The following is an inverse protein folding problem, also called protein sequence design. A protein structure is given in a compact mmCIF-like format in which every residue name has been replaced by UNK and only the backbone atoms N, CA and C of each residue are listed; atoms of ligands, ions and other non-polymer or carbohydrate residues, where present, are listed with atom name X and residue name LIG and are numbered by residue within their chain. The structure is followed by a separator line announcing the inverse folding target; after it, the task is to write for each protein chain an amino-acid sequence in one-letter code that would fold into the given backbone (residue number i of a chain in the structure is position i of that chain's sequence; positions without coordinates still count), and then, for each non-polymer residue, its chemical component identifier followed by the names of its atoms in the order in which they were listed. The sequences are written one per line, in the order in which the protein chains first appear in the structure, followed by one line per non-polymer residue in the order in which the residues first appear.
data_IF_719503963566
#
_entry.id   IF_719503963566
#
_cell.length_a   1.000
_cell.length_b   1.000
_cell.length_c   1.000
_cell.angle_alpha   90.00
_cell.angle_beta   90.00
_cell.angle_gamma   90.00
#
_symmetry.space_group_name_H-M   'P 1'
#
loop_
_entity.id
_entity.type
_entity.pdbx_description
1 polymer ?
#
# COMPACT_ATOMS: atom_id res chain seq x y z
N UNK A 1 13.60 -33.61 -20.69
CA UNK A 1 12.83 -32.67 -18.79
C UNK A 1 12.87 -31.15 -19.35
N UNK A 2 11.34 -30.96 -19.57
CA UNK A 2 11.47 -29.57 -19.82
C UNK A 2 11.24 -28.74 -18.49
N UNK A 3 12.35 -27.60 -18.32
CA UNK A 3 12.87 -26.84 -17.38
C UNK A 3 10.85 -25.75 -17.53
N UNK A 4 9.91 -25.89 -16.76
CA UNK A 4 9.08 -25.46 -16.78
C UNK A 4 8.91 -23.97 -16.87
N UNK A 5 8.64 -22.47 -17.71
CA UNK A 5 8.73 -21.45 -17.84
C UNK A 5 8.04 -20.92 -16.58
N UNK A 6 8.52 -20.12 -15.92
CA UNK A 6 8.31 -19.52 -14.79
C UNK A 6 6.90 -18.77 -15.02
N UNK A 7 6.21 -19.04 -14.29
CA UNK A 7 4.52 -18.20 -13.99
C UNK A 7 4.89 -16.94 -14.03
N UNK A 8 3.87 -15.97 -14.43
CA UNK A 8 4.45 -14.57 -14.41
C UNK A 8 4.04 -14.20 -12.83
N UNK A 9 3.75 -15.14 -11.81
CA UNK A 9 3.30 -14.45 -10.45
C UNK A 9 4.95 -15.08 -10.07
N UNK A 10 5.67 -15.51 -10.87
CA UNK A 10 7.42 -15.76 -10.08
C UNK A 10 8.00 -14.47 -10.68
N UNK A 11 7.90 -14.19 -12.09
CA UNK A 11 8.21 -13.63 -12.75
C UNK A 11 7.98 -11.86 -11.89
N UNK A 12 6.76 -11.87 -11.28
CA UNK A 12 6.33 -10.24 -10.48
C UNK A 12 6.78 -10.42 -9.20
N UNK A 13 7.32 -11.48 -8.38
CA UNK A 13 7.69 -11.87 -7.39
C UNK A 13 9.56 -11.34 -6.96
N UNK A 14 9.96 -12.45 -8.00
CA UNK A 14 11.57 -11.68 -8.18
C UNK A 14 11.93 -10.04 -8.32
N UNK A 15 11.06 -9.79 -9.39
CA UNK A 15 11.07 -8.78 -9.67
C UNK A 15 11.19 -7.42 -9.06
N UNK A 16 9.65 -8.08 -8.41
CA UNK A 16 9.23 -6.66 -6.48
C UNK A 16 10.34 -7.00 -5.76
N UNK A 17 10.99 -7.94 -5.50
CA UNK A 17 11.97 -8.49 -4.41
C UNK A 17 13.56 -7.33 -5.00
N UNK A 18 13.52 -7.39 -6.17
CA UNK A 18 14.91 -6.73 -6.22
C UNK A 18 14.51 -5.01 -6.30
N UNK A 19 13.64 -4.37 -6.96
CA UNK A 19 13.12 -2.98 -6.90
C UNK A 19 12.90 -2.69 -5.15
N UNK A 20 12.86 -3.16 -4.07
CA UNK A 20 12.52 -2.96 -3.28
C UNK A 20 13.19 -2.41 -1.37
N UNK A 21 14.88 -3.36 -2.40
CA UNK A 21 15.76 -2.82 -1.70
C UNK A 21 16.29 -1.44 -2.05
N UNK A 22 15.75 -0.63 -3.14
CA UNK A 22 16.15 0.60 -3.55
C UNK A 22 15.10 1.45 -3.12
N UNK A 23 14.03 1.13 -2.55
CA UNK A 23 13.01 2.04 -2.51
C UNK A 23 12.61 2.64 -1.09
N UNK A 24 13.60 2.29 -0.15
CA UNK A 24 13.85 2.41 1.17
C UNK A 24 15.10 3.05 1.88
N UNK A 25 15.73 3.87 0.46
CA UNK A 25 16.88 4.64 1.12
C UNK A 25 16.81 6.45 1.28
N UNK A 26 17.71 6.80 1.75
CA UNK A 26 17.57 8.34 1.20
C UNK A 26 16.41 9.05 1.78
N UNK A 27 15.89 9.96 0.77
CA UNK A 27 14.73 10.52 0.44
C UNK A 27 13.50 10.06 0.49
N UNK A 28 13.81 8.48 -0.69
CA UNK A 28 12.55 7.51 -0.75
C UNK A 28 12.02 7.26 0.59
N UNK A 29 13.01 6.59 1.60
CA UNK A 29 12.82 6.04 2.73
C UNK A 29 11.68 7.14 3.60
N UNK A 30 12.11 8.49 3.57
CA UNK A 30 11.12 9.67 4.59
C UNK A 30 10.00 10.01 4.00
N UNK A 31 10.18 9.50 2.39
CA UNK A 31 8.63 9.49 1.82
C UNK A 31 7.98 8.24 2.57
N UNK A 32 7.95 7.58 1.93
CA UNK A 32 7.35 6.26 2.53
C UNK A 32 7.48 6.29 4.20
N UNK A 33 7.78 5.84 5.02
CA UNK A 33 7.47 6.54 6.46
C UNK A 33 6.45 7.73 6.74
N UNK A 34 6.38 8.30 6.31
CA UNK A 34 5.52 9.15 6.18
C UNK A 34 4.31 9.50 5.86
N UNK A 35 4.04 8.52 4.99
CA UNK A 35 2.63 7.94 4.60
C UNK A 35 2.36 7.20 5.56
N UNK A 36 3.51 6.09 6.07
CA UNK A 36 3.04 4.49 7.31
C UNK A 36 2.64 5.51 8.31
N UNK A 37 3.46 6.54 8.18
CA UNK A 37 3.10 7.47 9.78
C UNK A 37 1.70 7.68 9.82
N UNK A 38 1.24 8.62 8.63
CA UNK A 38 -0.10 8.93 8.19
C UNK A 38 -1.44 7.80 8.39
N UNK A 39 -1.00 6.39 7.86
CA UNK A 39 -1.69 5.27 7.41
C UNK A 39 -2.04 4.83 9.55
N UNK A 40 -0.93 5.23 10.24
CA UNK A 40 -1.01 4.43 11.72
C UNK A 40 -1.95 5.74 12.51
N UNK A 41 -2.51 7.00 12.02
CA UNK A 41 -3.25 7.93 12.57
C UNK A 41 -4.37 7.37 13.27
N UNK A 42 -3.85 7.43 14.48
CA UNK A 42 -5.47 6.76 15.47
C UNK A 42 -5.17 5.53 16.18
N UNK A 43 -4.05 5.15 16.13
CA UNK A 43 -4.00 3.98 16.34
C UNK A 43 -3.13 3.91 18.13
N UNK A 44 -3.42 3.00 18.80
CA UNK A 44 -3.66 3.69 20.40
C UNK A 44 -2.19 2.65 20.94
N UNK A 45 -1.47 3.15 21.54
CA UNK A 45 -0.19 2.88 22.34
C UNK A 45 -0.29 3.20 23.93
N UNK A 46 -0.69 2.64 24.20
CA UNK A 46 -0.49 3.10 25.88
C UNK A 46 0.00 1.41 26.79
N UNK A 47 0.51 1.95 27.83
CA UNK A 47 1.44 0.92 28.27
C UNK A 47 0.50 -0.41 29.77
N UNK A 48 -0.76 0.13 29.09
CA UNK A 48 -1.59 -1.22 29.29
C UNK A 48 -2.70 -1.74 28.60
N UNK A 49 -2.35 -1.51 26.86
CA UNK A 49 -3.01 -1.71 25.91
C UNK A 49 -2.61 -1.28 24.53
N UNK A 50 -2.18 -2.44 24.25
CA UNK A 50 -2.20 -1.97 22.45
C UNK A 50 -2.29 -2.31 21.65
N UNK A 51 -3.23 -1.90 20.61
CA UNK A 51 -3.91 -1.92 19.66
C UNK A 51 -3.33 -3.45 18.48
N UNK A 52 -4.29 -4.60 18.45
CA UNK A 52 -3.64 -5.29 17.44
C UNK A 52 -3.83 -5.12 16.05
N UNK A 53 -2.95 -4.89 15.03
CA UNK A 53 -2.48 -4.67 13.57
C UNK A 53 -2.35 -5.47 12.87
N UNK A 54 -2.86 -5.62 11.68
CA UNK A 54 -3.18 -6.50 10.62
C UNK A 54 -2.70 -5.97 9.43
N UNK A 55 -0.94 -6.47 9.06
CA UNK A 55 -0.54 -5.54 7.96
C UNK A 55 -0.55 -6.47 6.77
N UNK A 56 -1.73 -6.63 5.68
CA UNK A 56 -2.14 -7.32 4.60
C UNK A 56 -1.11 -6.68 3.80
N UNK A 57 -0.07 -7.89 2.73
CA UNK A 57 0.33 -7.50 2.24
C UNK A 57 1.79 -6.75 2.38
N UNK A 58 2.36 -7.16 3.87
CA UNK A 58 3.19 -7.07 4.55
C UNK A 58 4.94 -6.39 3.94
N UNK A 59 4.93 -7.48 2.58
CA UNK A 59 5.93 -7.52 2.27
C UNK A 59 7.11 -7.43 2.98
N UNK A 60 8.52 -7.27 3.02
CA UNK A 60 9.63 -7.08 3.75
C UNK A 60 9.35 -6.71 5.37
N UNK A 61 7.98 -6.36 5.59
CA UNK A 61 7.81 -5.64 7.14
C UNK A 61 8.33 -4.55 7.11
N UNK A 62 8.64 -3.20 6.04
CA UNK A 62 8.55 -2.22 6.31
C UNK A 62 7.70 -1.14 7.29
N UNK A 63 6.67 -1.20 7.75
CA UNK A 63 5.46 -1.02 8.86
C UNK A 63 6.10 -1.31 9.88
N UNK A 64 6.35 -2.76 10.36
CA UNK A 64 6.79 -3.34 11.62
C UNK A 64 8.64 -2.83 11.56
N UNK A 65 9.10 -2.54 10.62
CA UNK A 65 10.49 -1.93 10.88
C UNK A 65 10.40 -0.70 11.50
N UNK A 66 9.54 0.41 11.10
CA UNK A 66 9.19 1.56 11.67
C UNK A 66 8.50 1.62 13.12
N UNK A 67 8.08 0.50 13.51
CA UNK A 67 7.31 0.69 14.40
C UNK A 67 7.35 -0.54 15.09
N UNK A 68 8.64 -1.27 16.18
CA UNK A 68 8.56 -2.55 16.21
C UNK A 68 8.24 -2.34 17.94
N UNK A 69 7.81 -1.36 18.62
CA UNK A 69 7.14 -1.75 19.73
C UNK A 69 5.58 -1.87 19.37
N UNK A 70 4.63 -1.68 17.80
CA UNK A 70 3.48 -2.32 18.03
C UNK A 70 3.32 -3.66 17.76
N UNK A 71 1.60 -4.18 18.55
CA UNK A 71 2.11 -5.75 18.19
C UNK A 71 0.98 -5.71 16.62
N UNK A 72 2.11 -5.79 15.78
CA UNK A 72 1.74 -5.69 13.96
C UNK A 72 2.17 -7.18 14.09
N UNK A 73 1.21 -8.15 13.33
CA UNK A 73 1.24 -9.24 12.19
C UNK A 73 1.38 -8.66 10.71
N UNK A 74 1.95 -9.58 10.38
CA UNK A 74 1.82 -8.84 8.59
C UNK A 74 1.32 -10.43 8.16
N UNK A 75 0.62 -10.49 6.86
CA UNK A 75 0.23 -11.47 6.04
C UNK A 75 0.85 -10.90 4.24
N UNK A 76 1.38 -11.97 3.70
CA UNK A 76 2.21 -12.06 2.28
C UNK A 76 2.22 -13.12 1.49
N UNK A 77 1.76 -13.21 0.22
CA UNK A 77 2.24 -14.37 -0.59
C UNK A 77 3.26 -14.57 -1.25
N UNK A 78 4.21 -13.88 -0.76
CA UNK A 78 5.37 -13.75 -1.61
C UNK A 78 6.39 -14.16 -0.54
N UNK A 79 6.81 -15.57 -1.07
CA UNK A 79 8.14 -15.47 -0.55
C UNK A 79 9.60 -15.32 -0.41
N UNK A 80 9.54 -14.32 -1.25
CA UNK A 80 11.20 -13.32 -1.73
C UNK A 80 10.44 -11.93 -1.09
N UNK A 81 9.44 -12.03 -0.93
CA UNK A 81 9.29 -10.63 0.34
C UNK A 81 9.31 -11.09 1.91
N UNK A 82 8.86 -11.97 1.84
CA UNK A 82 8.91 -12.81 3.50
C UNK A 82 10.28 -12.95 4.16
N UNK A 83 11.04 -13.58 2.87
CA UNK A 83 12.84 -14.09 3.57
C UNK A 83 13.41 -12.80 3.68
N UNK A 84 13.12 -11.51 3.37
CA UNK A 84 13.43 -10.49 4.46
C UNK A 84 12.71 -9.02 4.89
N UNK A 85 11.74 -10.10 5.73
CA UNK A 85 10.90 -9.89 6.76
C UNK A 85 11.58 -10.17 8.19
N UNK A 86 12.24 -9.72 8.93
CA UNK A 86 12.60 -10.39 10.06
C UNK A 86 11.57 -9.84 11.52
N UNK A 87 10.11 -9.92 11.34
CA UNK A 87 9.43 -9.17 11.87
C UNK A 87 8.29 -10.43 12.13
N UNK A 88 7.44 -10.34 12.43
CA UNK A 88 5.37 -11.44 12.72
C UNK A 88 4.89 -11.24 11.39
N UNK A 89 5.03 -12.40 10.86
CA UNK A 89 4.20 -12.95 9.65
C UNK A 89 3.38 -13.80 9.19
N UNK A 90 2.70 -14.25 8.51
CA UNK A 90 2.19 -15.62 8.42
C UNK A 90 1.70 -15.34 6.64
N UNK A 91 2.53 -16.76 6.04
CA UNK A 91 2.60 -16.66 4.70
C UNK A 91 0.88 -17.12 4.54
N UNK A 92 -0.02 -16.17 3.73
CA UNK A 92 -1.31 -16.29 3.55
C UNK A 92 -1.74 -15.14 2.03
N UNK A 93 -2.84 -15.38 1.48
CA UNK A 93 -3.41 -14.31 0.49
C UNK A 93 -4.15 -13.65 1.48
N UNK A 94 -4.48 -12.34 1.05
CA UNK A 94 -5.09 -11.76 1.66
C UNK A 94 -6.84 -11.98 1.55
N UNK A 95 -7.14 -12.61 0.09
CA UNK A 95 -8.46 -13.34 -0.32
C UNK A 95 -9.05 -14.49 0.99
N UNK A 96 -7.92 -14.88 1.96
CA UNK A 96 -8.50 -15.97 3.13
C UNK A 96 -7.04 -15.73 4.04
N UNK A 97 -7.83 -14.71 4.64
CA UNK A 97 -6.69 -14.19 5.91
C UNK A 97 -6.86 -15.14 7.19
N UNK A 98 -5.95 -16.08 7.63
CA UNK A 98 -5.94 -17.00 8.98
C UNK A 98 -6.28 -16.65 10.23
N UNK A 99 -7.49 -15.88 10.31
CA UNK A 99 -7.46 -15.32 11.73
C UNK A 99 -9.26 -15.67 11.58
N UNK A 100 -9.82 -15.46 12.69
CA UNK A 100 -10.94 -15.73 13.30
C UNK A 100 -11.70 -14.26 12.93
N UNK A 101 -13.01 -14.20 13.09
CA UNK A 101 -13.86 -12.74 12.87
C UNK A 101 -13.57 -11.98 14.35
N UNK A 102 -13.48 -10.31 13.70
CA UNK A 102 -13.27 -9.64 14.68
C UNK A 102 -12.03 -9.62 15.88
N UNK A 103 -10.79 -10.46 14.86
CA UNK A 103 -9.77 -10.33 15.85
C UNK A 103 -9.11 -9.35 16.30
N UNK A 104 -8.46 -7.97 14.68
CA UNK A 104 -7.55 -7.09 14.99
C UNK A 104 -8.65 -5.95 15.24
N UNK A 105 -7.86 -5.01 15.52
CA UNK A 105 -8.43 -3.23 16.06
C UNK A 105 -8.08 -2.31 15.41
N UNK A 106 -7.34 -3.11 14.45
CA UNK A 106 -6.66 -2.14 13.09
C UNK A 106 -5.94 -2.83 12.25
N UNK A 107 -7.06 -2.80 10.68
CA UNK A 107 -6.17 -3.03 9.27
C UNK A 107 -5.70 -2.38 8.75
N UNK A 108 -4.42 -2.50 8.18
CA UNK A 108 -3.68 -2.17 7.19
C UNK A 108 -3.26 -2.90 6.06
N UNK A 109 -3.67 -2.15 4.58
CA UNK A 109 -3.20 -2.28 3.13
C UNK A 109 -2.67 -1.13 2.52
N UNK A 110 -1.47 -1.74 2.11
CA UNK A 110 -0.52 -0.58 1.39
C UNK A 110 -0.15 -1.36 0.13
N UNK A 111 -0.70 -0.51 -0.60
CA UNK A 111 -0.10 -1.31 -2.25
C UNK A 111 -0.64 -2.17 -2.65
N UNK A 112 -1.88 -3.02 -2.15
CA UNK A 112 -1.93 -4.52 -2.45
C UNK A 112 -3.13 -4.43 -3.61
N UNK A 113 -3.99 -4.02 -3.39
CA UNK A 113 -5.64 -3.91 -4.00
C UNK A 113 -5.32 -4.45 -5.31
N UNK A 114 -4.77 -3.56 -6.05
CA UNK A 114 -4.30 -3.37 -7.46
C UNK A 114 -3.43 -4.39 -7.69
N UNK A 115 -3.08 -5.08 -7.12
CA UNK A 115 -2.12 -6.90 -7.24
C UNK A 115 -3.34 -8.25 -7.05
N UNK A 116 -4.17 -7.68 -6.50
CA UNK A 116 -5.60 -8.50 -5.61
C UNK A 116 -6.22 -9.59 -7.13
N UNK A 117 -5.92 -10.66 -7.25
CA UNK A 117 -6.93 -10.88 -8.52
C UNK A 117 -8.40 -10.88 -8.16
N UNK A 118 -8.98 -11.19 -6.83
CA UNK A 118 -10.18 -10.89 -5.99
C UNK A 118 -10.29 -9.68 -5.65
N UNK A 119 -9.65 -8.14 -5.92
CA UNK A 119 -9.89 -7.51 -4.78
C UNK A 119 -11.22 -7.27 -3.24
N UNK A 120 -12.67 -7.42 -4.55
CA UNK A 120 -13.43 -7.27 -3.10
C UNK A 120 -13.54 -8.56 -2.63
N UNK A 121 -12.80 -9.66 -2.84
CA UNK A 121 -12.95 -10.62 -1.62
C UNK A 121 -11.54 -10.28 -0.36
N UNK A 122 -10.47 -9.20 -1.32
CA UNK A 122 -9.36 -9.13 0.30
C UNK A 122 -10.36 -8.54 0.72
N UNK A 123 -11.08 -7.45 0.34
CA UNK A 123 -11.46 -6.55 1.13
C UNK A 123 -12.64 -7.40 2.01
N UNK A 124 -13.62 -8.12 1.85
CA UNK A 124 -14.56 -8.53 2.72
C UNK A 124 -13.46 -9.25 3.95
N UNK A 125 -12.74 -9.84 3.66
CA UNK A 125 -11.96 -10.75 4.82
C UNK A 125 -11.25 -9.79 5.78
N UNK A 126 -10.61 -8.41 5.50
CA UNK A 126 -10.00 -7.45 5.79
C UNK A 126 -11.25 -6.86 6.68
N UNK A 127 -12.69 -6.94 6.32
CA UNK A 127 -13.79 -6.18 7.20
C UNK A 127 -14.07 -7.61 8.22
N UNK A 128 -14.34 -8.94 7.35
CA UNK A 128 -14.20 -9.88 8.69
C UNK A 128 -13.39 -10.36 9.94
N UNK A 129 -12.20 -10.18 9.66
CA UNK A 129 -11.00 -10.17 10.38
C UNK A 129 -11.17 -8.92 11.47
N UNK A 130 -11.51 -7.54 11.14
CA UNK A 130 -11.91 -6.32 12.04
C UNK A 130 -12.16 -6.49 12.61
N UNK A 131 -12.13 -6.23 14.26
CA UNK A 131 -13.36 -6.04 15.22
C UNK A 131 -14.40 -4.83 14.50
N UNK A 132 -16.07 -4.92 15.50
CA UNK A 132 -16.63 -3.93 15.98
C UNK A 132 -16.04 -2.66 15.90
N UNK A 133 -16.42 -1.49 15.19
CA UNK A 133 -16.08 -0.01 15.56
C UNK A 133 -14.39 -0.18 15.37
N UNK A 134 -13.69 -1.39 15.05
CA UNK A 134 -12.18 -0.97 14.45
C UNK A 134 -12.08 -0.22 13.56
N UNK A 135 -10.62 0.28 13.17
CA UNK A 135 -10.14 1.32 11.99
C UNK A 135 -9.80 0.58 10.85
N UNK A 136 -10.01 0.48 9.69
CA UNK A 136 -9.16 0.15 8.58
C UNK A 136 -8.00 1.50 7.71
N UNK A 137 -7.60 1.44 7.08
CA UNK A 137 -6.79 2.43 6.00
C UNK A 137 -6.24 1.76 4.81
N UNK A 138 -6.50 2.23 3.98
CA UNK A 138 -5.79 1.59 2.75
C UNK A 138 -5.11 2.54 2.18
N UNK A 139 -3.53 2.52 1.65
CA UNK A 139 -2.80 3.22 0.80
C UNK A 139 -2.97 2.29 -0.59
N UNK A 140 -3.68 3.04 -2.01
CA UNK A 140 -3.41 2.58 -3.58
C UNK A 140 -3.43 3.31 -4.37
N UNK A 141 -2.35 2.74 -5.36
CA UNK A 141 -2.41 3.99 -6.79
C UNK A 141 -3.83 4.15 -7.23
N UNK A 142 -4.05 5.68 -7.52
CA UNK A 142 -5.24 5.59 -8.09
C UNK A 142 -4.77 6.44 -9.59
N UNK A 143 -5.58 5.42 -10.47
CA UNK A 143 -5.98 5.41 -11.90
C UNK A 143 -6.32 6.40 -12.60
N UNK A 144 -6.32 7.37 -11.98
CA UNK A 144 -7.27 8.50 -12.75
C UNK A 144 -6.62 9.52 -14.17
N UNK A 145 -7.11 10.31 -14.72
CA UNK A 145 -6.62 10.21 -16.18
C UNK A 145 -5.13 10.82 -16.33
N UNK A 146 -4.57 11.12 -15.33
CA UNK A 146 -2.99 11.45 -15.45
C UNK A 146 -2.45 10.48 -15.62
N UNK A 147 -2.89 9.07 -14.52
CA UNK A 147 -2.28 8.32 -14.90
C UNK A 147 -2.51 7.27 -15.99
N UNK A 148 -3.34 7.38 -16.49
CA UNK A 148 -3.47 6.52 -18.13
C UNK A 148 -3.11 7.56 -19.16
N UNK A 149 -2.98 8.52 -19.03
CA UNK A 149 -2.50 9.52 -20.18
C UNK A 149 -0.60 9.26 -20.02
N UNK A 150 0.04 9.12 -18.78
CA UNK A 150 1.23 8.78 -18.99
C UNK A 150 1.63 7.63 -19.14
N UNK A 151 0.82 6.58 -18.93
CA UNK A 151 0.29 5.30 -19.14
C UNK A 151 0.65 5.04 -20.75
N UNK A 152 0.19 5.61 -21.35
CA UNK A 152 -0.34 5.78 -22.93
C UNK A 152 1.03 6.30 -23.55
N UNK A 153 2.09 6.58 -22.78
CA UNK A 153 2.86 7.36 -23.28
C UNK A 153 4.01 6.06 -22.94
N UNK A 154 4.16 5.78 -22.41
CA UNK A 154 4.67 5.11 -22.03
C UNK A 154 5.01 3.19 -21.72
N UNK A 155 3.64 2.90 -22.30
CA UNK A 155 3.08 1.28 -22.97
C UNK A 155 4.34 0.60 -23.27
N UNK A 156 5.42 0.87 -23.78
CA UNK A 156 6.39 0.05 -24.29
C UNK A 156 7.23 -0.44 -22.75
N UNK A 157 7.04 -0.50 -21.76
CA UNK A 157 7.86 -0.74 -20.39
C UNK A 157 7.00 -1.89 -19.57
N UNK A 158 7.73 -3.01 -19.72
CA UNK A 158 7.26 -4.05 -18.97
C UNK A 158 6.68 -3.77 -17.14
N UNK A 159 7.16 -2.46 -16.88
CA UNK A 159 6.52 -1.87 -15.62
C UNK A 159 5.11 -1.95 -15.45
N UNK A 160 4.53 -1.65 -16.48
CA UNK A 160 2.98 -1.85 -16.91
C UNK A 160 2.31 -3.38 -17.11
N UNK A 161 2.18 -3.88 -15.83
CA UNK A 161 2.20 -5.52 -16.35
C UNK A 161 0.46 -5.52 -16.41
N UNK A 162 0.06 -6.26 -17.53
CA UNK A 162 -1.69 -6.65 -17.41
C UNK A 162 -2.54 -7.08 -16.49
N UNK A 163 -1.52 -7.57 -15.24
CA UNK A 163 -2.05 -8.35 -14.15
C UNK A 163 -2.51 -7.16 -13.22
N UNK A 164 -1.85 -5.98 -13.13
CA UNK A 164 -2.63 -4.80 -11.93
C UNK A 164 -4.00 -4.52 -12.70
N UNK A 165 -4.78 -4.48 -11.26
CA UNK A 165 -6.07 -3.89 -11.76
C UNK A 165 -5.81 -2.40 -11.66
N UNK A 166 -6.46 -1.87 -12.86
CA UNK A 166 -6.72 -0.09 -12.47
C UNK A 166 -8.03 0.59 -12.14
N UNK A 167 -8.07 0.66 -10.86
CA UNK A 167 -8.90 1.77 -10.08
C UNK A 167 -9.23 2.78 -10.17
N UNK A 168 -10.28 3.80 -10.88
CA UNK A 168 -10.06 4.61 -10.43
C UNK A 168 -10.82 5.26 -9.02
N UNK A 169 -11.02 6.64 -7.93
CA UNK A 169 -11.44 6.71 -7.19
C UNK A 169 -13.09 5.94 -7.00
N UNK A 170 -13.91 6.66 -7.50
CA UNK A 170 -14.96 6.30 -7.40
C UNK A 170 -15.54 4.40 -7.55
N UNK A 171 -14.85 3.54 -8.12
CA UNK A 171 -14.43 2.12 -8.54
C UNK A 171 -14.31 1.52 -6.88
N UNK A 172 -13.01 2.11 -6.81
CA UNK A 172 -12.48 1.81 -5.22
C UNK A 172 -13.02 2.02 -3.79
N UNK A 173 -14.02 3.34 -4.09
CA UNK A 173 -14.62 3.32 -3.12
C UNK A 173 -16.08 2.86 -3.02
N UNK A 174 -16.43 2.28 -3.92
CA UNK A 174 -17.97 1.75 -3.92
C UNK A 174 -17.53 0.10 -3.94
N UNK A 175 -16.17 -0.34 -4.17
CA UNK A 175 -15.77 -1.95 -3.39
C UNK A 175 -15.56 -1.87 -1.95
N UNK A 176 -15.51 -0.52 -1.46
CA UNK A 176 -14.41 -0.29 -0.01
C UNK A 176 -15.96 -0.35 0.64
N UNK A 177 -17.34 0.10 0.19
CA UNK A 177 -18.28 0.37 0.85
C UNK A 177 -19.38 -0.88 0.71
N UNK A 178 -19.66 -1.79 -0.64
CA UNK A 178 -19.84 -2.98 -0.51
C UNK A 178 -18.95 -3.87 0.38
N UNK A 179 -17.81 -3.72 0.39
CA UNK A 179 -17.32 -4.72 1.35
C UNK A 179 -17.60 -4.31 2.97
N UNK A 180 -18.33 -3.55 3.09
CA UNK A 180 -19.30 -3.68 4.73
C UNK A 180 -17.96 -2.19 5.55
N UNK A 181 -17.61 -1.36 4.87
CA UNK A 181 -16.32 -0.48 5.54
C UNK A 181 -17.58 1.05 5.60
N UNK A 182 -17.74 1.59 6.68
CA UNK A 182 -17.72 3.26 6.48
C UNK A 182 -16.38 3.89 6.30
N UNK A 183 -16.90 4.58 4.96
CA UNK A 183 -15.58 5.69 4.73
C UNK A 183 -15.47 6.83 5.67
N UNK A 184 -14.59 6.88 6.03
CA UNK A 184 -14.68 8.12 7.51
C UNK A 184 -13.29 9.45 6.64
N UNK A 185 -12.58 8.74 5.71
CA UNK A 185 -11.71 10.07 4.92
C UNK A 185 -11.35 9.51 3.22
N UNK A 186 -10.93 10.39 2.93
CA UNK A 186 -10.52 10.17 1.65
C UNK A 186 -9.75 11.09 1.25
N UNK A 187 -7.62 11.04 1.21
CA UNK A 187 -7.24 11.68 0.63
C UNK A 187 -6.11 11.46 -1.18
N UNK A 188 -6.06 12.25 -1.31
CA UNK A 188 -5.24 12.40 -2.45
C UNK A 188 -3.93 12.79 -2.29
N UNK A 189 -3.12 12.01 -2.82
CA UNK A 189 -1.36 12.18 -2.35
C UNK A 189 -0.82 11.56 -3.49
N UNK A 190 0.73 12.47 -3.80
CA UNK A 190 1.52 12.07 -4.49
C UNK A 190 1.11 12.24 -5.93
N UNK A 191 1.41 14.10 -6.50
CA UNK A 191 1.12 14.63 -7.37
C UNK A 191 2.90 14.42 -8.06
N UNK A 192 3.56 14.95 -7.55
CA UNK A 192 4.99 15.14 -7.74
C UNK A 192 6.27 14.43 -7.20
N UNK A 193 5.72 14.25 -5.54
CA UNK A 193 6.47 13.57 -5.02
C UNK A 193 6.45 11.96 -5.19
N UNK A 194 5.24 11.61 -5.47
CA UNK A 194 5.46 9.93 -5.26
C UNK A 194 6.22 9.60 -6.91
N UNK A 195 6.16 10.03 -8.13
CA UNK A 195 6.62 9.44 -9.26
C UNK A 195 7.80 10.24 -8.95
N UNK A 196 8.61 10.91 -8.09
CA UNK A 196 9.45 10.98 -8.24
C UNK A 196 10.43 10.69 -6.76
N UNK A 197 9.68 10.31 -5.69
CA UNK A 197 10.13 9.87 -4.25
C UNK A 197 9.94 8.43 -4.26
N UNK A 198 8.91 7.81 -4.63
CA UNK A 198 7.99 6.56 -4.63
C UNK A 198 8.50 5.54 -5.33
N UNK A 199 9.27 6.20 -6.79
CA UNK A 199 9.72 5.08 -7.74
C UNK A 199 11.07 5.41 -8.16
N UNK A 200 12.24 5.61 -6.72
CA UNK A 200 14.02 5.96 -6.92
C UNK A 200 14.13 4.81 -8.51
N UNK A 201 13.35 3.98 -8.86
CA UNK A 201 14.42 3.29 -10.08
C UNK A 201 14.09 4.01 -11.41
N UNK A 202 13.23 4.78 -11.33
CA UNK A 202 12.83 5.77 -12.20
C UNK A 202 13.90 6.64 -12.51
N UNK A 203 13.34 7.45 -11.33
CA UNK A 203 14.40 8.96 -11.16
C UNK A 203 15.90 8.57 -10.86
N UNK A 204 16.82 8.26 -11.82
CA UNK A 204 17.85 8.04 -11.85
C UNK A 204 18.95 9.24 -11.09
N UNK A 205 18.48 10.23 -10.50
CA UNK A 205 19.33 11.69 -10.12
C UNK A 205 19.06 11.53 -8.66
N UNK A 206 20.03 11.95 -8.19
CA UNK A 206 19.99 11.71 -6.38
C UNK A 206 19.18 13.36 -5.99
N UNK A 207 17.87 12.76 -5.14
CA UNK A 207 17.29 14.05 -5.12
C UNK A 207 17.81 14.39 -3.37
N UNK A 208 17.67 15.93 -2.95
CA UNK A 208 18.29 16.06 -1.84
C UNK A 208 17.23 15.97 -1.07
N UNK A 209 16.96 15.50 0.59
CA UNK A 209 15.81 15.53 1.45
C UNK A 209 15.47 17.01 1.90
N UNK A 210 16.17 18.44 1.37
CA UNK A 210 15.65 19.70 1.28
C UNK A 210 14.60 19.59 0.27
N UNK A 211 14.64 19.39 -1.13
CA UNK A 211 14.02 19.02 -2.23
C UNK A 211 12.87 18.14 -2.04
N UNK A 212 13.15 16.79 -1.54
CA UNK A 212 12.47 15.96 -1.33
C UNK A 212 11.20 16.77 -0.24
N UNK A 213 11.55 17.18 0.80
CA UNK A 213 10.52 17.69 1.69
C UNK A 213 9.83 18.99 1.35
N UNK A 214 10.41 19.81 0.63
CA UNK A 214 9.51 20.76 -0.31
C UNK A 214 8.26 19.97 -1.55
N UNK A 215 9.30 19.05 -2.10
CA UNK A 215 8.17 18.23 -3.24
C UNK A 215 6.68 17.67 -2.27
N UNK A 216 7.03 16.95 -0.92
CA UNK A 216 5.99 16.71 -0.10
C UNK A 216 4.90 17.99 0.31
N UNK A 217 5.73 18.80 0.66
CA UNK A 217 4.63 20.13 0.82
C UNK A 217 3.62 20.87 -0.09
N UNK A 218 4.46 21.03 -1.38
CA UNK A 218 3.70 21.18 -2.67
C UNK A 218 2.60 20.16 -3.08
N UNK A 219 2.85 18.75 -2.93
CA UNK A 219 2.03 17.94 -3.36
C UNK A 219 0.91 18.28 -2.13
N UNK A 220 1.02 18.70 -0.64
CA UNK A 220 0.36 18.46 0.38
C UNK A 220 -0.48 20.20 0.06
N UNK A 221 -0.35 20.74 -0.23
CA UNK A 221 -0.84 22.26 -0.95
C UNK A 221 -2.05 21.91 -2.35
N UNK A 222 -1.07 20.69 -3.60
CA UNK A 222 -2.20 20.65 -4.19
C UNK A 222 -3.60 19.73 -4.10
N UNK A 223 -3.64 19.17 -2.97
CA UNK A 223 -4.30 18.44 -2.69
C UNK A 223 -5.72 18.95 -1.88
N UNK A 224 -5.29 20.06 -1.50
CA UNK A 224 -6.27 21.06 -1.14
C UNK A 224 -7.04 21.95 -2.17
N UNK A 225 -6.65 21.65 -3.53
CA UNK A 225 -7.25 22.75 -4.47
C UNK A 225 -8.03 21.54 -5.63
N UNK A 226 -9.23 22.46 -6.23
CA UNK A 226 -9.52 21.47 -7.24
C UNK A 226 -9.19 20.24 -8.42
N UNK A 227 -7.90 20.27 -8.55
CA UNK A 227 -6.67 19.41 -8.74
C UNK A 227 -6.23 18.33 -8.07
N UNK A 228 -7.11 17.97 -7.18
CA UNK A 228 -6.74 16.68 -5.86
C UNK A 228 -6.84 15.30 -7.03
N UNK A 229 -7.90 15.61 -7.84
CA UNK A 229 -8.48 14.03 -8.60
C UNK A 229 -6.81 13.50 -9.34
N UNK A 230 -5.79 15.00 -9.95
CA UNK A 230 -5.04 14.31 -10.72
C UNK A 230 -3.76 13.37 -9.70
N UNK A 231 -3.94 13.32 -8.34
CA UNK A 231 -3.28 12.42 -7.52
C UNK A 231 -3.03 11.00 -8.26
N UNK A 232 -1.09 10.56 -7.86
CA UNK A 232 -0.76 8.72 -8.06
C UNK A 232 -1.73 7.92 -7.00
N UNK A 233 -1.81 8.24 -6.38
CA UNK A 233 -2.36 7.53 -5.12
C UNK A 233 -3.59 8.10 -3.94
N UNK A 234 -4.16 7.31 -3.38
CA UNK A 234 -5.18 7.91 -2.49
C UNK A 234 -4.75 6.65 -1.29
N UNK A 235 -4.96 7.61 -0.11
CA UNK A 235 -5.32 7.00 1.23
C UNK A 235 -6.45 7.19 1.17
N UNK A 236 -7.35 6.14 1.68
CA UNK A 236 -8.71 5.59 2.13
C UNK A 236 -8.57 5.18 3.64
N UNK A 237 -9.49 6.20 4.52
CA UNK A 237 -10.13 5.18 5.71
C UNK A 237 -11.22 5.01 6.25
N UNK A 238 -11.54 4.25 6.77
CA UNK A 238 -12.61 3.35 7.38
C UNK A 238 -12.99 2.51 8.48
N UNK A 239 -13.98 2.39 8.81
CA UNK A 239 -14.58 1.94 10.35
C UNK A 239 -15.06 0.29 9.79
N UNK A 240 -15.30 -0.55 10.67
CA UNK A 240 -16.11 -1.17 10.81
C UNK A 240 -17.53 -1.05 11.49
#
# INVERSE_FOLDING_TARGET
MSRGEPTDEKLVQDYTSKFYAKRYSGVGFLYHARIVTDMLQGVRMTDRHSDKILDVGCGNGFLSQLYPNFDITGIDISDGMLANNPHKWIKAPAEAIPFPDNHFDYVICRSLLHHLDVPKRGLAEMHRVLKPGGKWVCWDPNHGVLYEFIRSIFQHTDRFSHLHHSFCDSELFEMIEDAGFEITEKRYIGYLAYPLLGFPDIVQFTISVGFGKFLMWFDEQISKTPFKKMSWSLMIRGKK
#
